data_IF_641415263089
#
_entry.id   IF_641415263089
#
_cell.length_a   1.000
_cell.length_b   1.000
_cell.length_c   1.000
_cell.angle_alpha   90.00
_cell.angle_beta   90.00
_cell.angle_gamma   90.00
#
_symmetry.space_group_name_H-M   'P 1'
#
loop_
_entity.id
_entity.type
_entity.pdbx_description
1 polymer ?
#
# COMPACT_ATOMS: atom_id res chain seq x y z
N UNK A 1 27.60 -41.57 77.18
CA UNK A 1 26.34 -40.13 77.91
C UNK A 1 27.60 -39.01 77.84
N UNK A 2 28.62 -38.78 78.29
CA UNK A 2 29.37 -37.56 78.31
C UNK A 2 29.79 -36.85 76.84
N UNK A 3 30.10 -37.89 76.37
CA UNK A 3 30.74 -37.55 74.16
C UNK A 3 29.26 -36.69 73.76
N UNK A 4 27.97 -37.44 74.10
CA UNK A 4 26.62 -37.09 73.43
C UNK A 4 26.07 -35.67 74.35
N UNK A 5 26.85 -35.85 75.20
CA UNK A 5 26.28 -34.57 75.82
C UNK A 5 27.12 -33.43 75.30
N UNK A 6 28.28 -33.01 75.36
CA UNK A 6 29.09 -32.47 74.34
C UNK A 6 28.58 -32.13 72.93
N UNK A 7 28.85 -33.19 72.06
CA UNK A 7 27.85 -32.79 70.93
C UNK A 7 26.64 -32.01 70.70
N UNK A 8 26.05 -32.13 71.82
CA UNK A 8 24.77 -31.70 71.95
C UNK A 8 24.39 -30.25 72.40
N UNK A 9 25.06 -30.02 73.19
CA UNK A 9 26.46 -28.69 73.53
C UNK A 9 26.68 -27.32 72.42
N UNK A 10 27.63 -28.72 71.65
CA UNK A 10 28.25 -27.87 70.26
C UNK A 10 27.08 -27.41 69.36
N UNK A 11 25.78 -28.24 69.04
CA UNK A 11 24.79 -27.96 68.23
C UNK A 11 24.06 -27.24 68.17
N UNK A 12 23.89 -26.75 69.82
CA UNK A 12 23.41 -25.83 70.54
C UNK A 12 23.57 -24.48 70.28
N UNK A 13 25.14 -24.39 70.63
CA UNK A 13 25.94 -22.99 70.37
C UNK A 13 25.90 -22.30 68.45
N UNK A 14 26.01 -23.78 68.00
CA UNK A 14 26.17 -23.35 66.47
C UNK A 14 24.73 -23.04 65.73
N UNK A 15 23.40 -23.61 66.32
CA UNK A 15 22.79 -23.00 65.73
C UNK A 15 21.77 -21.79 66.83
N UNK A 16 22.39 -20.96 67.77
CA UNK A 16 22.61 -20.10 68.20
C UNK A 16 23.58 -18.79 67.62
N UNK A 17 24.23 -19.11 66.73
CA UNK A 17 25.11 -17.94 66.14
C UNK A 17 24.34 -18.05 64.67
N UNK A 18 24.04 -18.76 64.07
CA UNK A 18 23.48 -18.76 62.26
C UNK A 18 22.80 -17.44 62.41
N UNK A 19 21.86 -17.47 63.67
CA UNK A 19 20.34 -16.29 62.74
C UNK A 19 21.30 -14.95 63.22
N UNK A 20 22.34 -14.34 63.78
CA UNK A 20 22.71 -13.26 64.03
C UNK A 20 23.61 -12.13 62.98
N UNK A 21 23.52 -13.16 61.35
CA UNK A 21 24.45 -13.20 60.25
C UNK A 21 23.40 -12.21 59.30
N UNK A 22 22.04 -12.57 59.24
CA UNK A 22 20.88 -11.63 58.92
C UNK A 22 20.80 -10.46 59.21
N UNK A 23 21.54 -9.71 58.31
CA UNK A 23 21.33 -7.98 58.52
C UNK A 23 20.06 -7.74 57.67
N UNK A 24 19.55 -7.18 57.82
CA UNK A 24 18.49 -7.03 57.44
C UNK A 24 18.40 -5.61 56.86
N UNK A 25 18.73 -5.30 55.26
CA UNK A 25 18.75 -4.21 54.79
C UNK A 25 17.71 -3.38 54.44
N UNK A 26 17.70 -2.37 55.86
CA UNK A 26 16.64 -1.42 55.63
C UNK A 26 16.50 -0.69 54.67
N UNK A 27 15.36 0.11 53.43
CA UNK A 27 15.60 1.28 53.12
C UNK A 27 16.17 2.73 53.60
N UNK A 28 16.98 2.89 52.86
CA UNK A 28 18.00 4.25 53.77
C UNK A 28 17.39 5.25 53.28
N UNK A 29 17.62 6.62 53.64
CA UNK A 29 17.13 7.82 53.22
C UNK A 29 18.35 8.18 52.28
N UNK A 30 19.33 7.58 51.88
CA UNK A 30 19.90 7.87 50.57
C UNK A 30 19.23 6.98 49.39
N UNK A 31 18.55 5.85 49.26
CA UNK A 31 17.77 4.96 49.05
C UNK A 31 16.66 5.93 48.80
N UNK A 32 16.08 6.26 49.48
CA UNK A 32 14.77 7.44 48.74
C UNK A 32 14.92 8.89 48.05
N UNK A 33 16.61 9.19 48.56
CA UNK A 33 16.65 10.37 47.57
C UNK A 33 17.22 9.75 46.04
N UNK A 34 18.03 9.20 46.19
CA UNK A 34 18.19 8.09 44.50
C UNK A 34 17.10 7.88 43.68
N UNK A 35 15.73 7.23 44.46
CA UNK A 35 14.58 6.84 44.01
C UNK A 35 14.00 8.28 43.27
N UNK A 36 13.87 9.28 44.02
CA UNK A 36 13.54 10.72 43.57
C UNK A 36 14.39 11.10 42.66
N UNK A 37 15.38 11.63 42.89
CA UNK A 37 16.48 11.56 41.70
C UNK A 37 16.05 10.83 40.18
N UNK A 38 15.66 9.54 40.32
CA UNK A 38 15.19 8.79 39.18
C UNK A 38 14.45 8.86 38.69
N UNK A 39 13.37 8.73 39.32
CA UNK A 39 11.99 9.49 39.16
C UNK A 39 11.77 10.95 38.52
N UNK A 40 12.24 11.70 38.53
CA UNK A 40 12.43 12.83 38.08
C UNK A 40 13.51 12.56 37.08
N UNK A 41 14.42 11.74 36.64
CA UNK A 41 14.85 11.95 35.42
C UNK A 41 13.87 10.97 34.03
N UNK A 42 13.28 9.75 34.81
CA UNK A 42 12.40 9.34 34.07
C UNK A 42 11.54 10.36 33.60
N UNK A 43 10.80 11.05 34.26
CA UNK A 43 9.66 12.07 34.17
C UNK A 43 10.48 12.84 32.78
N UNK A 44 11.72 13.22 33.32
CA UNK A 44 12.03 14.38 32.44
C UNK A 44 12.34 13.55 30.80
N UNK A 45 12.93 12.19 31.31
CA UNK A 45 13.26 11.73 29.88
C UNK A 45 12.16 11.33 29.13
N UNK A 46 10.40 11.07 29.65
CA UNK A 46 9.66 10.61 28.93
C UNK A 46 8.86 11.90 28.65
N UNK A 47 9.11 13.00 28.80
CA UNK A 47 8.63 14.23 28.37
C UNK A 47 9.41 14.73 27.56
N UNK A 48 10.59 14.35 27.21
CA UNK A 48 11.39 14.82 26.16
C UNK A 48 11.30 13.93 24.90
N UNK A 49 10.34 12.38 25.44
CA UNK A 49 10.11 11.17 24.07
C UNK A 49 8.92 11.80 23.58
N UNK A 50 7.98 12.42 24.64
CA UNK A 50 6.37 12.68 24.35
C UNK A 50 6.50 13.92 23.50
N UNK A 51 7.54 15.04 23.51
CA UNK A 51 7.69 16.47 22.63
C UNK A 51 8.11 15.40 21.33
N UNK A 52 8.79 14.50 20.74
CA UNK A 52 9.57 14.09 20.03
C UNK A 52 8.49 13.63 19.24
N UNK A 53 7.53 12.26 19.88
CA UNK A 53 6.63 11.84 19.01
C UNK A 53 5.86 12.74 18.92
N UNK A 54 5.47 14.06 19.20
CA UNK A 54 4.38 14.99 18.96
C UNK A 54 5.03 15.50 17.57
N UNK A 55 6.14 16.09 17.64
CA UNK A 55 6.61 16.91 16.71
C UNK A 55 6.71 15.94 15.42
N UNK A 56 6.77 14.50 15.64
CA UNK A 56 6.87 13.02 14.87
C UNK A 56 5.19 13.32 14.12
N UNK A 57 4.40 13.18 15.05
CA UNK A 57 2.86 12.88 14.38
C UNK A 57 2.60 14.16 13.69
N UNK A 58 2.95 15.37 14.02
CA UNK A 58 2.53 16.49 13.13
C UNK A 58 2.95 16.44 12.15
N UNK A 59 4.59 15.82 11.83
CA UNK A 59 4.63 15.28 10.32
C UNK A 59 4.02 14.26 9.37
N UNK A 60 3.86 13.31 10.67
CA UNK A 60 3.27 12.39 9.50
C UNK A 60 1.66 12.91 9.03
N UNK A 61 1.20 13.57 10.15
CA UNK A 61 -0.48 14.22 9.75
C UNK A 61 -0.24 15.28 8.64
N UNK A 62 1.02 15.85 8.12
CA UNK A 62 1.03 16.86 7.32
C UNK A 62 1.39 15.80 6.13
N UNK A 63 1.96 15.00 5.98
CA UNK A 63 1.68 13.89 5.28
C UNK A 63 0.99 13.34 4.38
N UNK A 64 0.26 12.58 5.45
CA UNK A 64 -1.30 12.13 5.24
C UNK A 64 -1.89 13.10 4.36
N UNK A 65 -1.99 14.52 4.72
CA UNK A 65 -2.61 15.35 4.38
C UNK A 65 -2.21 15.43 2.94
N UNK A 66 -1.38 16.21 2.71
CA UNK A 66 -0.53 16.03 1.63
C UNK A 66 -1.18 14.87 0.32
N UNK A 67 -0.71 13.44 1.13
CA UNK A 67 -0.93 12.37 0.22
C UNK A 67 -2.50 12.00 -0.19
N UNK A 68 -3.41 12.30 0.49
CA UNK A 68 -4.75 12.27 0.49
C UNK A 68 -4.97 13.12 -0.44
N UNK A 69 -4.68 14.58 -0.64
CA UNK A 69 -5.26 15.66 -1.45
C UNK A 69 -4.21 15.20 -2.58
N UNK A 70 -2.65 14.74 -2.67
CA UNK A 70 -2.84 14.69 -4.11
C UNK A 70 -2.89 13.41 -4.56
N UNK A 71 -3.81 12.47 -3.94
CA UNK A 71 -4.15 10.92 -4.68
C UNK A 71 -5.44 11.72 -5.05
N UNK A 72 -6.09 12.15 -4.78
CA UNK A 72 -7.38 12.75 -4.74
C UNK A 72 -7.88 14.07 -5.85
N UNK A 73 -6.62 14.45 -5.73
CA UNK A 73 -6.75 15.15 -7.42
C UNK A 73 -6.00 14.24 -8.66
N UNK A 74 -4.87 13.23 -8.62
CA UNK A 74 -4.80 12.59 -9.27
C UNK A 74 -5.93 11.42 -9.50
N UNK A 75 -6.39 10.61 -8.57
CA UNK A 75 -7.77 9.56 -8.90
C UNK A 75 -9.03 10.67 -9.60
N UNK A 76 -9.26 11.79 -9.01
CA UNK A 76 -10.09 13.02 -8.93
C UNK A 76 -9.87 13.05 -11.29
N UNK A 77 -8.76 13.48 -11.26
CA UNK A 77 -8.41 14.33 -12.46
C UNK A 77 -8.53 12.65 -13.68
N UNK A 78 -7.90 11.96 -13.16
CA UNK A 78 -7.57 10.46 -14.00
C UNK A 78 -9.21 10.21 -13.89
N UNK A 79 -10.01 10.14 -13.12
CA UNK A 79 -11.73 9.63 -13.25
C UNK A 79 -12.29 10.73 -14.33
N UNK A 80 -12.18 11.98 -14.43
CA UNK A 80 -12.87 13.28 -15.29
C UNK A 80 -12.12 12.83 -16.65
N UNK A 81 -11.06 12.56 -16.95
CA UNK A 81 -10.70 12.01 -18.15
C UNK A 81 -10.94 11.01 -18.71
N UNK A 82 -11.12 10.02 -17.94
CA UNK A 82 -11.41 8.62 -18.26
C UNK A 82 -13.30 9.21 -18.51
N UNK A 83 -13.67 9.80 -17.84
CA UNK A 83 -15.52 9.88 -18.30
C UNK A 83 -15.74 11.04 -19.29
N UNK A 84 -14.19 11.39 -19.47
CA UNK A 84 -14.84 12.66 -20.76
C UNK A 84 -14.26 12.04 -22.05
N UNK A 85 -13.31 10.93 -22.07
CA UNK A 85 -12.92 9.93 -23.38
C UNK A 85 -14.30 9.34 -23.37
N UNK A 86 -14.78 8.59 -22.45
CA UNK A 86 -16.15 7.92 -23.06
C UNK A 86 -17.16 8.87 -23.36
N UNK A 87 -17.18 10.12 -22.60
CA UNK A 87 -18.48 10.99 -23.40
C UNK A 87 -17.65 11.58 -24.71
N UNK A 88 -16.65 11.63 -25.19
CA UNK A 88 -16.43 11.76 -26.20
C UNK A 88 -16.42 10.78 -27.62
N UNK A 89 -15.98 10.05 -27.16
CA UNK A 89 -15.99 9.00 -27.44
C UNK A 89 -17.41 8.39 -28.46
N UNK A 90 -18.76 8.59 -27.46
CA UNK A 90 -19.48 8.33 -27.75
C UNK A 90 -20.69 9.46 -29.06
N UNK A 91 -19.92 10.91 -28.79
CA UNK A 91 -20.74 12.00 -29.02
C UNK A 91 -19.93 12.11 -30.49
N UNK A 92 -18.82 12.13 -30.45
CA UNK A 92 -17.32 12.44 -31.88
C UNK A 92 -17.31 11.31 -32.78
N UNK A 93 -17.50 9.73 -32.28
CA UNK A 93 -16.94 8.91 -32.80
C UNK A 93 -18.66 8.09 -33.73
N UNK A 94 -19.45 8.72 -33.55
CA UNK A 94 -20.80 8.09 -34.39
C UNK A 94 -20.90 8.70 -35.63
N UNK A 95 -20.64 9.89 -36.03
CA UNK A 95 -20.57 10.04 -37.69
C UNK A 95 -19.32 9.92 -37.88
N UNK A 96 -18.29 9.44 -37.25
CA UNK A 96 -17.26 8.95 -37.80
C UNK A 96 -17.51 7.27 -38.56
N UNK A 97 -17.86 6.69 -37.54
CA UNK A 97 -18.35 5.51 -37.90
C UNK A 97 -19.60 5.16 -39.06
N UNK A 98 -20.28 6.04 -38.74
CA UNK A 98 -21.42 5.97 -39.58
C UNK A 98 -20.94 6.10 -41.28
N UNK A 99 -20.39 7.54 -41.47
CA UNK A 99 -19.60 8.01 -42.46
C UNK A 99 -18.75 6.49 -43.29
N UNK A 100 -17.82 6.09 -42.56
CA UNK A 100 -17.20 4.75 -42.42
C UNK A 100 -18.32 3.65 -43.26
N UNK A 101 -19.15 2.75 -42.43
CA UNK A 101 -19.92 2.11 -42.65
C UNK A 101 -20.70 2.17 -44.20
N UNK A 102 -21.64 3.57 -44.47
CA UNK A 102 -21.50 4.12 -45.65
C UNK A 102 -20.47 3.85 -46.54
N UNK A 103 -19.35 3.97 -46.36
CA UNK A 103 -18.32 3.71 -47.85
C UNK A 103 -17.71 2.52 -48.25
N UNK A 104 -18.07 1.87 -46.71
CA UNK A 104 -18.01 -0.03 -47.17
C UNK A 104 -19.32 0.03 -48.23
N UNK A 105 -20.13 0.00 -47.65
CA UNK A 105 -21.39 0.02 -48.03
C UNK A 105 -21.66 0.07 -49.65
N UNK A 106 -21.16 1.51 -50.03
CA UNK A 106 -20.86 2.07 -51.32
C UNK A 106 -19.81 1.28 -52.25
N UNK A 107 -18.35 0.85 -51.71
CA UNK A 107 -17.23 -0.15 -52.13
C UNK A 107 -18.47 -1.51 -52.60
N UNK A 108 -18.93 -2.25 -51.70
CA UNK A 108 -19.40 -3.14 -51.48
C UNK A 108 -21.19 -3.21 -53.38
N UNK A 109 -21.45 -2.43 -53.27
CA UNK A 109 -22.43 -2.38 -54.23
C UNK A 109 -21.27 -1.84 -55.59
N UNK A 110 -20.63 -1.21 -56.18
CA UNK A 110 -20.05 -1.14 -56.87
C UNK A 110 -18.97 -2.79 -57.40
N UNK A 111 -18.22 -3.62 -56.05
CA UNK A 111 -17.88 -4.11 -56.18
C UNK A 111 -18.47 -5.21 -56.60
N UNK A 112 -20.00 -5.37 -56.39
CA UNK A 112 -20.88 -6.53 -56.69
C UNK A 112 -21.43 -6.05 -58.35
N UNK A 113 -21.53 -4.62 -58.29
CA UNK A 113 -21.86 -4.35 -60.08
C UNK A 113 -20.95 -4.51 -60.52
N UNK A 114 -19.72 -4.29 -60.56
CA UNK A 114 -18.23 -4.55 -61.69
C UNK A 114 -18.30 -6.09 -61.94
N UNK A 115 -18.74 -6.32 -60.58
CA UNK A 115 -18.55 -8.49 -60.71
C UNK A 115 -19.81 -8.68 -61.71
N UNK A 116 -20.90 -8.67 -61.61
CA UNK A 116 -21.47 -9.32 -62.78
C UNK A 116 -21.13 -8.32 -64.11
N UNK A 117 -20.55 -7.26 -64.38
CA UNK A 117 -20.59 -6.49 -65.46
C UNK A 117 -18.80 -7.31 -66.18
N UNK A 118 -18.57 -7.67 -65.49
CA UNK A 118 -17.21 -8.89 -65.95
C UNK A 118 -17.69 -9.86 -66.20
N UNK A 119 -18.85 -10.75 -66.02
CA UNK A 119 -19.22 -11.45 -66.32
C UNK A 119 -19.37 -11.63 -67.84
N UNK A 120 -19.93 -10.38 -68.45
CA UNK A 120 -20.27 -9.91 -69.79
C UNK A 120 -19.00 -9.28 -70.64
N UNK A 121 -17.88 -8.94 -69.85
CA UNK A 121 -16.50 -8.16 -70.56
C UNK A 121 -15.43 -9.01 -70.19
N UNK A 122 -14.70 -10.20 -71.21
CA UNK A 122 -13.76 -10.42 -71.00
C UNK A 122 -12.51 -9.49 -70.64
N UNK A 123 -12.26 -8.58 -71.21
CA UNK A 123 -11.06 -7.77 -70.52
C UNK A 123 -11.81 -6.75 -69.41
N UNK A 124 -12.79 -7.03 -68.61
CA UNK A 124 -13.09 -6.69 -67.42
C UNK A 124 -12.62 -7.17 -66.51
N UNK A 125 -12.78 -8.76 -66.84
CA UNK A 125 -12.71 -9.82 -66.18
C UNK A 125 -10.80 -9.78 -65.54
N UNK A 126 -10.23 -9.42 -66.36
CA UNK A 126 -8.85 -9.58 -66.40
C UNK A 126 -8.31 -8.62 -65.84
N UNK A 127 -8.78 -7.08 -65.84
CA UNK A 127 -8.65 -6.09 -65.36
C UNK A 127 -8.88 -6.29 -63.66
N UNK A 128 -10.00 -7.04 -63.20
CA UNK A 128 -10.56 -7.31 -61.96
C UNK A 128 -9.25 -8.07 -61.29
N UNK A 129 -9.37 -9.08 -61.87
CA UNK A 129 -7.88 -9.93 -61.60
C UNK A 129 -6.11 -9.96 -61.67
N UNK A 130 -6.06 -8.35 -62.05
CA UNK A 130 -4.94 -7.99 -61.99
C UNK A 130 -4.90 -7.00 -60.93
N UNK A 131 -6.01 -6.48 -60.24
CA UNK A 131 -6.17 -5.19 -59.11
C UNK A 131 -6.56 -6.23 -57.72
N UNK A 132 -6.58 -7.55 -57.84
CA UNK A 132 -6.69 -8.43 -56.73
C UNK A 132 -8.02 -8.53 -55.96
N UNK A 133 -9.05 -8.18 -57.12
CA UNK A 133 -10.58 -8.42 -56.23
C UNK A 133 -10.66 -9.81 -56.97
N UNK A 134 -10.31 -10.77 -55.92
CA UNK A 134 -11.06 -12.52 -56.59
C UNK A 134 -12.25 -12.91 -57.30
N UNK A 135 -12.10 -12.88 -58.35
CA UNK A 135 -13.51 -13.28 -59.08
C UNK A 135 -13.44 -14.77 -58.84
N UNK A 136 -13.79 -15.46 -57.63
CA UNK A 136 -14.06 -16.73 -57.34
C UNK A 136 -15.04 -16.98 -57.96
N UNK A 137 -15.37 -18.30 -58.98
CA UNK A 137 -16.23 -18.59 -59.69
C UNK A 137 -17.28 -18.83 -59.07
#
# INVERSE_FOLDING_TARGET
MRRVFFILLLIITVSFVIPSYAKEVSFTQEDRDRLIRLETKVDEGLKAVNQRIDATNQRIDTLNTFMLWGFGILFGGMGILIGFVIWDRRTALAPAIKRNKELEERGDKIERALRRYAREDPKLAEILKEEGLKIKN
#
